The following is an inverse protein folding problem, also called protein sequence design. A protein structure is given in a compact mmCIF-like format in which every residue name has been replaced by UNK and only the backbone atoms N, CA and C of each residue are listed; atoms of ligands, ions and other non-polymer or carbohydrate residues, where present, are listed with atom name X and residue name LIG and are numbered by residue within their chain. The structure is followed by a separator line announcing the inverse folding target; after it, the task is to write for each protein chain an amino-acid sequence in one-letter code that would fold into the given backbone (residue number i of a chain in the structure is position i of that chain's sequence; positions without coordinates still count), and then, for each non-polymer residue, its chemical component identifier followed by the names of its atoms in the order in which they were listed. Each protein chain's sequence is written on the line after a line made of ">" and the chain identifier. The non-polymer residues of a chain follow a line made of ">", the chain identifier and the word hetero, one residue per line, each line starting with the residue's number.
data_IF_517541931036
#
_entry.id   IF_517541931036
#
_cell.length_a   1.000
_cell.length_b   1.000
_cell.length_c   1.000
_cell.angle_alpha   90.00
_cell.angle_beta   90.00
_cell.angle_gamma   90.00
#
_symmetry.space_group_name_H-M   'P 1'
#
loop_
_entity.id
_entity.type
_entity.pdbx_description
1 polymer ?
#
# COMPACT_ATOMS: atom_id res chain seq x y z
N UNK A 1 4.32 -24.11 -15.06
CA UNK A 1 3.94 -23.13 -14.43
C UNK A 1 4.95 -22.00 -14.52
N UNK A 2 4.78 -20.39 -14.79
CA UNK A 2 5.86 -19.42 -14.66
C UNK A 2 5.70 -18.85 -13.13
N UNK A 3 6.47 -18.98 -12.64
CA UNK A 3 6.71 -17.90 -11.24
C UNK A 3 6.46 -16.62 -11.68
N UNK A 4 5.70 -15.54 -11.33
CA UNK A 4 5.55 -14.04 -11.90
C UNK A 4 6.04 -13.86 -10.74
N UNK A 5 7.09 -13.17 -10.88
CA UNK A 5 8.33 -12.67 -9.57
C UNK A 5 7.69 -11.04 -10.24
N UNK A 6 7.27 -10.57 -8.95
CA UNK A 6 6.77 -9.44 -8.39
C UNK A 6 7.67 -8.52 -8.04
N UNK A 7 8.27 -7.77 -8.34
CA UNK A 7 9.25 -6.51 -7.60
C UNK A 7 8.68 -5.58 -7.23
N UNK A 8 8.89 -5.41 -6.02
CA UNK A 8 8.16 -4.60 -4.91
C UNK A 8 9.56 -3.07 -5.11
N UNK A 9 8.90 -2.02 -5.81
CA UNK A 9 10.07 -0.81 -5.70
C UNK A 9 9.77 -0.20 -4.55
N UNK A 10 10.81 -0.17 -3.74
CA UNK A 10 10.53 0.86 -2.32
C UNK A 10 11.57 1.76 -3.21
N UNK A 11 10.57 3.05 -3.53
CA UNK A 11 10.63 4.33 -4.09
C UNK A 11 11.29 4.94 -3.00
N UNK A 12 12.88 4.91 -3.00
CA UNK A 12 13.93 5.90 -2.09
C UNK A 12 14.19 7.07 -3.21
N UNK A 13 13.35 7.73 -2.65
CA UNK A 13 13.25 9.45 -3.53
C UNK A 13 15.01 9.67 -3.49
N UNK A 14 15.75 9.65 -4.35
CA UNK A 14 16.82 10.14 -3.93
C UNK A 14 16.68 11.41 -5.50
N UNK A 15 16.96 12.68 -4.78
CA UNK A 15 16.83 13.70 -6.20
C UNK A 15 18.21 13.77 -6.58
N UNK A 16 18.68 13.83 -7.92
CA UNK A 16 19.48 14.14 -8.72
C UNK A 16 19.05 15.64 -9.59
N UNK A 17 20.13 16.52 -9.12
CA UNK A 17 19.46 17.77 -9.10
C UNK A 17 20.49 18.02 -10.78
N UNK A 18 19.72 18.21 -11.89
CA UNK A 18 20.50 18.45 -13.29
C UNK A 18 20.19 19.90 -13.52
N UNK A 19 21.12 21.08 -13.64
CA UNK A 19 20.82 22.46 -13.74
C UNK A 19 20.63 22.66 -15.58
N UNK A 20 19.96 23.26 -15.69
CA UNK A 20 19.53 24.51 -16.41
C UNK A 20 18.53 24.76 -17.10
N UNK A 21 17.48 25.72 -16.81
CA UNK A 21 16.67 26.68 -17.65
C UNK A 21 15.81 25.92 -18.36
N UNK A 22 14.79 24.75 -17.99
CA UNK A 22 13.77 25.10 -17.65
C UNK A 22 12.65 24.45 -16.28
N UNK A 23 12.03 24.79 -15.69
CA UNK A 23 11.39 24.64 -14.99
C UNK A 23 10.65 23.02 -15.68
N UNK A 24 12.05 21.57 -15.06
CA UNK A 24 11.61 20.61 -15.47
C UNK A 24 10.99 20.00 -13.96
N UNK A 25 9.26 19.91 -14.06
CA UNK A 25 8.66 19.05 -13.22
C UNK A 25 8.83 17.87 -12.67
N UNK A 26 9.68 17.60 -11.30
CA UNK A 26 10.45 16.83 -10.48
C UNK A 26 9.12 15.78 -10.22
N UNK A 27 9.29 14.86 -10.60
CA UNK A 27 8.72 13.73 -10.40
C UNK A 27 8.83 12.77 -9.92
N UNK A 28 8.72 11.61 -8.96
CA UNK A 28 9.23 10.44 -8.94
C UNK A 28 9.71 9.68 -10.02
N UNK A 29 10.84 9.20 -10.26
CA UNK A 29 11.52 8.41 -10.72
C UNK A 29 12.14 6.93 -9.82
N UNK A 30 12.40 5.82 -10.90
CA UNK A 30 12.98 4.71 -10.42
C UNK A 30 14.44 5.09 -10.74
N UNK A 31 14.91 4.93 -9.39
CA UNK A 31 16.61 5.26 -9.39
C UNK A 31 17.56 4.05 -9.50
N UNK A 32 17.08 3.08 -8.73
CA UNK A 32 17.27 2.05 -8.50
C UNK A 32 16.57 0.82 -8.31
N UNK A 33 16.20 0.24 -8.66
CA UNK A 33 15.62 -1.45 -8.48
C UNK A 33 16.23 -2.60 -7.81
N UNK A 34 16.16 -2.48 -5.92
CA UNK A 34 16.73 -3.74 -5.41
C UNK A 34 15.74 -4.55 -5.00
N UNK A 35 15.71 -5.55 -5.01
CA UNK A 35 15.20 -7.04 -4.73
C UNK A 35 14.97 -6.73 -3.23
N UNK A 36 13.71 -6.63 -2.63
CA UNK A 36 14.34 -6.37 -1.04
C UNK A 36 13.96 -7.13 -0.18
N UNK A 37 12.63 -7.96 -0.93
CA UNK A 37 12.29 -9.12 -0.05
C UNK A 37 11.70 -10.65 -1.33
N UNK A 38 12.05 -11.84 -1.23
CA UNK A 38 11.19 -12.79 -2.06
C UNK A 38 10.84 -13.79 -0.77
N UNK A 39 9.57 -13.97 -1.61
CA UNK A 39 9.00 -15.80 -1.00
C UNK A 39 9.89 -16.86 -1.32
N UNK A 40 9.82 -17.51 -0.15
CA UNK A 40 10.54 -18.70 -0.65
C UNK A 40 10.07 -19.95 -1.31
N UNK A 41 10.42 -20.71 -2.36
CA UNK A 41 10.21 -21.75 -2.86
C UNK A 41 9.33 -22.92 -2.10
N UNK A 42 9.15 -23.24 -0.91
CA UNK A 42 8.50 -23.65 -0.44
C UNK A 42 7.99 -22.98 1.04
N UNK A 43 6.77 -23.08 1.70
CA UNK A 43 6.36 -22.86 2.74
C UNK A 43 5.30 -22.00 2.64
N UNK A 44 5.72 -21.42 3.89
CA UNK A 44 3.90 -20.62 4.53
C UNK A 44 3.64 -19.18 3.18
N UNK A 45 5.23 -18.73 2.64
CA UNK A 45 5.30 -17.43 1.86
C UNK A 45 5.48 -17.83 0.80
N UNK A 46 5.37 -19.57 0.06
CA UNK A 46 5.66 -19.51 -1.05
C UNK A 46 4.90 -19.36 -2.37
N UNK A 47 4.36 -17.67 -2.26
CA UNK A 47 3.58 -16.87 -3.14
C UNK A 47 3.89 -15.83 -3.79
N UNK A 48 2.72 -14.83 -3.77
CA UNK A 48 3.23 -13.32 -4.47
C UNK A 48 3.16 -12.64 -3.20
N UNK A 49 4.22 -12.03 -3.05
CA UNK A 49 4.51 -10.68 -1.83
C UNK A 49 3.92 -9.58 -3.19
N UNK A 50 3.07 -9.04 -1.94
CA UNK A 50 2.58 -7.76 -2.62
C UNK A 50 3.01 -6.36 -2.37
N UNK A 51 2.75 -6.33 -0.65
CA UNK A 51 2.63 -4.99 -0.48
C UNK A 51 4.05 -4.84 0.59
N UNK A 52 4.77 -4.17 0.92
CA UNK A 52 5.57 -4.00 2.10
C UNK A 52 5.48 -2.49 2.62
N UNK A 53 5.36 -2.86 3.86
CA UNK A 53 5.38 -1.30 4.75
C UNK A 53 5.82 -1.02 5.84
N UNK A 54 7.26 -0.22 6.18
CA UNK A 54 8.23 -0.22 6.84
C UNK A 54 7.80 0.70 7.95
N UNK A 55 8.26 0.58 9.31
CA UNK A 55 7.87 1.54 10.44
C UNK A 55 9.32 1.68 11.47
N UNK A 56 10.05 2.87 11.39
CA UNK A 56 10.62 2.67 12.43
C UNK A 56 10.70 2.38 13.94
N UNK A 57 11.01 1.21 14.09
CA UNK A 57 10.51 0.33 15.43
C UNK A 57 11.92 0.69 16.39
N UNK A 58 12.74 0.62 15.87
CA UNK A 58 13.73 0.93 17.64
C UNK A 58 14.12 -0.18 18.65
N UNK A 59 13.49 -1.23 18.07
CA UNK A 59 13.22 -2.93 18.86
C UNK A 59 13.64 -3.66 18.28
N UNK A 60 13.69 -4.95 19.52
CA UNK A 60 14.66 -6.05 19.01
C UNK A 60 15.84 -5.98 18.60
N UNK A 61 16.76 -5.24 18.72
CA UNK A 61 17.61 -5.07 18.08
C UNK A 61 18.36 -4.66 16.65
N UNK A 62 17.08 -4.20 16.11
CA UNK A 62 16.35 -3.56 14.94
C UNK A 62 15.71 -2.37 14.89
N UNK A 63 16.61 -1.52 13.90
CA UNK A 63 16.02 -0.10 13.14
C UNK A 63 14.64 0.00 12.94
N UNK A 64 14.20 -0.90 11.73
CA UNK A 64 13.17 -0.90 10.77
C UNK A 64 12.46 -2.25 10.79
N UNK A 65 11.35 -2.13 11.11
CA UNK A 65 10.23 -3.59 10.97
C UNK A 65 9.95 -3.02 9.10
N UNK A 66 9.94 -4.35 8.87
CA UNK A 66 8.92 -4.29 7.10
C UNK A 66 7.78 -5.59 7.47
N UNK A 67 6.81 -4.87 7.33
CA UNK A 67 5.42 -5.94 7.04
C UNK A 67 5.26 -5.68 5.20
N UNK A 68 4.47 -7.00 5.39
CA UNK A 68 4.63 -7.73 3.95
C UNK A 68 3.34 -8.76 3.63
N UNK A 69 2.79 -8.28 2.61
CA UNK A 69 1.89 -9.24 2.30
C UNK A 69 1.77 -10.12 1.41
N UNK A 70 1.52 -11.15 1.64
CA UNK A 70 1.20 -12.44 0.75
C UNK A 70 -0.11 -12.92 0.28
N UNK A 71 0.01 -13.02 -0.90
CA UNK A 71 -1.13 -14.53 -1.55
C UNK A 71 -0.73 -15.62 -1.50
N UNK A 72 -0.97 -16.80 -1.19
CA UNK A 72 -0.95 -17.77 -1.64
C UNK A 72 -1.78 -18.73 -2.07
N UNK A 73 -1.91 -19.95 -2.99
CA UNK A 73 -2.84 -20.71 -3.16
C UNK A 73 -2.58 -22.42 -2.87
N UNK A 74 -3.06 -22.87 -2.23
CA UNK A 74 -2.74 -23.99 -2.06
C UNK A 74 -4.29 -24.91 -1.75
N UNK A 75 -4.30 -26.11 -2.60
CA UNK A 75 -5.28 -27.02 -2.77
C UNK A 75 -6.59 -26.16 -3.04
N UNK A 76 -6.33 -25.36 -3.90
CA UNK A 76 -7.79 -24.43 -4.46
C UNK A 76 -7.70 -23.00 -3.28
N UNK A 77 -7.18 -23.55 -1.98
CA UNK A 77 -7.66 -22.40 -1.42
C UNK A 77 -6.85 -21.33 -1.41
N UNK A 78 -7.09 -19.63 -1.22
CA UNK A 78 -6.74 -18.27 -1.19
C UNK A 78 -6.43 -18.05 0.36
N UNK A 79 -5.17 -18.45 0.62
CA UNK A 79 -4.32 -17.67 2.00
C UNK A 79 -3.76 -16.23 1.26
N UNK A 80 -4.36 -15.60 2.65
CA UNK A 80 -3.53 -13.81 2.76
C UNK A 80 -3.16 -13.89 3.61
N UNK A 81 -1.92 -13.86 3.85
CA UNK A 81 -1.13 -13.44 5.22
C UNK A 81 -0.03 -12.83 5.49
N UNK A 82 0.23 -12.20 6.23
CA UNK A 82 0.94 -11.15 6.90
C UNK A 82 2.28 -11.90 7.23
N UNK A 83 3.67 -11.29 6.89
CA UNK A 83 4.51 -11.76 7.46
C UNK A 83 5.21 -10.24 7.86
N UNK A 84 6.91 -10.50 8.82
CA UNK A 84 7.43 -9.31 9.13
C UNK A 84 8.75 -10.15 8.56
N UNK A 85 10.04 -8.88 8.40
CA UNK A 85 10.94 -9.03 7.96
C UNK A 85 12.19 -7.37 9.29
N UNK A 86 13.03 -7.50 9.33
CA UNK A 86 13.41 -6.62 10.24
C UNK A 86 15.14 -6.32 9.74
N UNK A 87 15.53 -5.11 9.71
CA UNK A 87 16.68 -4.61 9.14
C UNK A 87 16.94 -3.51 9.89
N UNK A 88 18.51 -3.36 10.04
CA UNK A 88 19.50 -1.79 10.26
C UNK A 88 19.54 -1.15 9.18
N UNK A 89 19.55 -1.42 8.35
CA UNK A 89 19.95 -0.17 7.24
C UNK A 89 19.03 -0.08 5.80
N UNK A 90 17.75 -1.01 5.56
CA UNK A 90 16.87 -0.73 4.62
C UNK A 90 17.02 -1.60 3.59
N UNK A 91 18.48 -2.34 3.42
CA UNK A 91 18.59 -2.99 2.19
C UNK A 91 18.89 -4.63 3.27
N UNK A 92 19.49 -4.70 4.00
CA UNK A 92 19.45 -6.27 4.59
C UNK A 92 18.28 -6.97 5.38
N UNK A 93 17.33 -7.29 5.10
CA UNK A 93 16.12 -7.73 5.62
C UNK A 93 16.22 -9.14 5.76
N UNK A 94 16.00 -9.28 7.51
CA UNK A 94 16.02 -10.82 8.33
C UNK A 94 14.69 -11.18 8.22
N UNK A 95 14.25 -12.19 8.09
CA UNK A 95 12.66 -12.69 8.27
C UNK A 95 12.65 -13.25 10.07
N UNK A 96 11.06 -12.75 10.01
CA UNK A 96 10.82 -12.79 11.52
C UNK A 96 10.74 -14.33 11.37
N UNK A 97 11.17 -15.42 12.60
CA UNK A 97 10.88 -16.93 12.70
C UNK A 97 10.01 -17.16 12.69
N UNK A 98 9.16 -16.37 13.37
CA UNK A 98 8.09 -17.23 13.66
C UNK A 98 6.68 -16.91 12.79
N UNK A 99 6.86 -16.37 11.89
CA UNK A 99 6.03 -15.76 10.20
C UNK A 99 5.36 -17.16 9.68
N UNK A 100 4.21 -16.75 9.93
CA UNK A 100 3.71 -15.99 9.47
C UNK A 100 2.99 -14.98 10.78
N UNK A 101 2.81 -13.93 10.64
CA UNK A 101 2.00 -13.01 12.50
C UNK A 101 0.80 -12.86 11.73
N UNK A 102 0.11 -12.91 10.85
CA UNK A 102 -1.17 -12.88 10.52
C UNK A 102 -1.61 -14.15 9.58
N UNK A 103 -1.73 -15.07 9.95
CA UNK A 103 -2.29 -16.72 9.17
C UNK A 103 -3.29 -16.52 8.03
N UNK A 104 -4.29 -15.52 8.09
CA UNK A 104 -5.39 -15.50 7.20
C UNK A 104 -6.15 -14.59 6.76
N UNK A 105 -6.66 -14.25 5.68
CA UNK A 105 -7.61 -13.01 5.51
C UNK A 105 -6.65 -11.48 5.71
N UNK A 106 -5.59 -11.65 5.44
CA UNK A 106 -4.98 -10.19 5.70
C UNK A 106 -4.22 -9.61 3.96
N UNK A 107 -4.86 -8.99 3.51
CA UNK A 107 -4.45 -8.62 2.30
C UNK A 107 -3.72 -7.00 2.31
N UNK A 108 -2.65 -6.80 1.29
CA UNK A 108 -2.31 -5.86 1.49
C UNK A 108 -2.27 -4.81 3.12
N UNK A 109 -1.31 -5.62 4.09
CA UNK A 109 -0.83 -4.66 4.88
C UNK A 109 -0.11 -3.55 5.01
N UNK A 110 -0.06 -2.37 5.88
CA UNK A 110 0.41 -1.27 6.08
C UNK A 110 0.25 -0.68 7.70
N UNK A 111 1.15 -0.48 8.22
CA UNK A 111 1.53 -0.31 9.66
C UNK A 111 1.82 1.32 10.08
N UNK A 112 2.04 1.73 10.90
CA UNK A 112 2.06 3.03 11.17
C UNK A 112 2.22 2.72 12.99
N UNK A 113 3.24 3.47 13.85
CA UNK A 113 3.53 3.44 14.87
C UNK A 113 2.75 4.87 15.64
N UNK A 114 2.01 4.58 16.49
CA UNK A 114 1.16 6.17 17.37
C UNK A 114 1.21 5.95 18.73
N UNK A 115 1.82 6.58 19.58
CA UNK A 115 2.31 6.63 21.06
C UNK A 115 2.19 4.96 21.44
N UNK A 116 3.56 4.48 20.86
CA UNK A 116 4.49 3.56 21.16
C UNK A 116 3.40 2.28 20.61
N UNK A 117 2.61 2.25 20.12
CA UNK A 117 1.73 0.98 19.65
C UNK A 117 1.48 1.18 18.31
N UNK A 118 2.21 -0.02 17.76
CA UNK A 118 1.63 -0.74 16.35
C UNK A 118 0.29 -0.27 15.99
N UNK A 119 -0.15 -0.18 14.81
CA UNK A 119 -1.40 -0.38 14.28
C UNK A 119 -1.60 -0.66 12.85
N UNK A 120 -2.09 -1.49 12.45
CA UNK A 120 -2.12 -2.80 11.15
C UNK A 120 -3.04 -2.38 10.40
N UNK A 121 -3.40 -1.69 9.65
CA UNK A 121 -4.43 -1.64 8.47
C UNK A 121 -4.12 -2.73 7.15
N UNK A 122 -5.35 -3.86 6.93
CA UNK A 122 -5.47 -4.58 5.62
C UNK A 122 -6.79 -4.55 5.63
N UNK A 123 -7.15 -5.27 4.01
CA UNK A 123 -7.84 -5.71 3.55
C UNK A 123 -8.66 -6.91 4.04
N UNK A 124 -9.50 -7.08 4.42
CA UNK A 124 -10.54 -8.87 4.62
C UNK A 124 -11.82 -8.79 3.32
N UNK A 125 -11.24 -9.97 2.92
CA UNK A 125 -12.36 -10.61 2.04
C UNK A 125 -13.93 -11.18 2.93
N UNK A 126 -14.79 -11.19 2.23
CA UNK A 126 -16.19 -11.83 2.45
C UNK A 126 -16.32 -12.75 1.91
N UNK A 127 -15.79 -14.05 1.69
CA UNK A 127 -15.63 -15.07 1.27
C UNK A 127 -14.73 -15.40 -0.07
N UNK A 128 -15.69 -16.13 -1.15
CA UNK A 128 -14.84 -16.07 -2.46
C UNK A 128 -15.26 -14.69 -3.18
N UNK A 129 -16.35 -13.95 -2.51
CA UNK A 129 -16.33 -12.83 -3.56
C UNK A 129 -15.39 -11.64 -2.95
N UNK A 130 -15.22 -10.87 -4.36
CA UNK A 130 -14.23 -9.48 -4.10
C UNK A 130 -14.98 -8.34 -3.10
N UNK A 131 -15.99 -8.45 -2.58
CA UNK A 131 -16.16 -7.67 -1.44
C UNK A 131 -15.37 -7.74 -0.34
N UNK A 132 -15.00 -6.68 0.34
CA UNK A 132 -14.15 -6.44 0.71
C UNK A 132 -14.59 -5.55 2.27
N UNK A 133 -13.36 -5.22 3.03
CA UNK A 133 -13.72 -4.11 3.71
C UNK A 133 -12.27 -4.15 4.41
N UNK A 134 -12.05 -2.65 4.93
CA UNK A 134 -10.67 -2.39 5.59
C UNK A 134 -10.95 -2.66 7.33
N UNK A 135 -10.27 -3.32 7.81
CA UNK A 135 -9.66 -3.31 9.37
C UNK A 135 -8.54 -2.78 9.56
N UNK A 136 -8.77 -2.71 10.97
CA UNK A 136 -7.13 -2.14 12.11
C UNK A 136 -7.27 -3.15 12.65
N UNK A 137 -5.61 -3.40 12.73
CA UNK A 137 -5.35 -4.48 14.23
C UNK A 137 -4.27 -3.57 15.11
N UNK A 138 -4.45 -3.54 16.36
CA UNK A 138 -3.74 -3.02 17.24
C UNK A 138 -2.39 -3.88 17.82
N UNK A 139 -1.07 -3.66 18.36
CA UNK A 139 -0.28 -4.22 18.82
C UNK A 139 1.03 -3.70 19.58
N UNK A 140 1.13 -3.97 21.42
CA UNK A 140 2.40 -3.75 21.72
C UNK A 140 3.68 -4.00 21.54
N UNK A 141 3.35 -4.87 20.87
CA UNK A 141 4.85 -6.15 20.61
C UNK A 141 5.06 -5.55 19.39
N UNK A 142 4.02 -5.42 18.25
CA UNK A 142 4.56 -5.02 16.67
C UNK A 142 4.17 -6.76 15.77
N UNK A 143 4.46 -7.70 17.02
CA UNK A 143 4.00 -8.99 16.37
C UNK A 143 2.80 -9.35 16.51
N UNK A 144 2.12 -9.39 17.87
CA UNK A 144 0.90 -9.74 17.91
C UNK A 144 -0.79 -9.25 17.87
N UNK A 145 -1.42 -8.82 16.93
CA UNK A 145 -1.69 -8.02 16.36
C UNK A 145 -3.65 -8.11 16.76
N UNK A 146 -4.02 -7.57 18.12
CA UNK A 146 -5.50 -7.97 18.76
C UNK A 146 -6.24 -6.50 18.18
N UNK A 147 -7.70 -6.64 18.82
CA UNK A 147 -8.63 -5.45 19.22
C UNK A 147 -8.95 -5.22 17.58
N UNK A 148 -9.24 -5.84 16.43
CA UNK A 148 -9.81 -5.65 15.63
C UNK A 148 -10.91 -4.84 15.44
N UNK A 149 -10.55 -3.74 14.54
CA UNK A 149 -12.17 -2.81 14.45
C UNK A 149 -12.01 -2.35 12.75
N UNK A 150 -13.51 -2.43 12.58
CA UNK A 150 -14.00 -2.13 11.40
C UNK A 150 -13.26 -0.60 10.82
N UNK A 151 -12.89 -0.18 9.63
CA UNK A 151 -12.14 1.50 9.76
C UNK A 151 -13.16 1.30 8.18
N UNK A 152 -13.62 0.93 7.64
CA UNK A 152 -14.29 1.26 6.24
C UNK A 152 -15.32 -0.73 6.19
N UNK A 153 -16.43 0.06 6.16
CA UNK A 153 -17.54 -1.90 6.40
C UNK A 153 -17.52 -2.25 4.83
N UNK A 154 -18.03 -3.32 5.28
CA UNK A 154 -18.64 -3.91 3.60
C UNK A 154 -19.71 -3.09 3.16
N UNK A 155 -19.41 -3.23 2.01
CA UNK A 155 -20.70 -2.55 0.96
C UNK A 155 -20.77 -3.47 -0.29
N UNK A 156 -22.64 -3.88 -0.39
CA UNK A 156 -22.86 -4.80 -1.42
C UNK A 156 -21.93 -4.06 -3.10
N UNK A 157 -20.96 -5.09 -3.54
CA UNK A 157 -20.46 -4.62 -4.84
C UNK A 157 -19.60 -3.75 -4.36
N UNK A 158 -18.98 -3.49 -3.43
CA UNK A 158 -17.96 -2.53 -3.44
C UNK A 158 -16.54 -3.47 -3.09
N UNK A 159 -15.60 -2.82 -3.50
CA UNK A 159 -13.87 -3.19 -3.23
C UNK A 159 -13.23 -2.49 -2.55
N UNK A 160 -13.63 -2.36 -0.72
CA UNK A 160 -12.44 -1.44 -0.35
C UNK A 160 -11.29 -1.83 -0.17
N UNK A 161 -10.12 -2.17 -0.66
CA UNK A 161 -8.63 -2.50 -0.52
C UNK A 161 -7.17 -1.29 -0.61
N UNK A 162 -6.58 -2.26 -0.43
CA UNK A 162 -4.94 -1.66 -0.80
C UNK A 162 -4.93 -0.14 0.10
N UNK A 163 -5.11 -0.42 1.83
CA UNK A 163 -5.00 1.01 2.51
C UNK A 163 -3.88 1.23 2.60
N UNK A 164 -2.99 2.47 2.70
CA UNK A 164 -1.98 3.16 2.80
C UNK A 164 -1.53 4.02 3.96
N UNK A 165 -1.09 4.06 5.06
CA UNK A 165 -1.11 4.89 5.96
C UNK A 165 -0.13 5.62 5.69
N UNK A 166 -0.25 7.01 5.76
CA UNK A 166 0.61 7.96 5.66
C UNK A 166 0.87 9.18 7.35
N UNK A 167 1.58 9.15 7.35
CA UNK A 167 1.75 10.33 9.13
C UNK A 167 2.52 11.73 7.98
N UNK A 168 1.89 12.24 8.45
CA UNK A 168 2.04 13.93 7.68
C UNK A 168 2.84 14.93 8.77
N UNK A 169 4.30 14.79 8.76
CA UNK A 169 4.65 15.62 9.98
C UNK A 169 4.46 17.22 10.14
N UNK A 170 4.12 17.82 8.95
CA UNK A 170 3.89 19.32 8.68
C UNK A 170 2.44 19.41 9.21
N UNK A 171 1.08 18.73 9.37
CA UNK A 171 0.13 18.85 10.27
C UNK A 171 0.07 17.77 11.41
N UNK A 172 0.69 16.78 11.78
CA UNK A 172 0.59 15.93 12.74
C UNK A 172 -0.45 14.83 12.43
N UNK A 173 -1.42 15.07 11.22
CA UNK A 173 -2.25 14.15 11.30
C UNK A 173 -1.81 12.76 10.75
N UNK A 174 -2.67 11.85 10.60
CA UNK A 174 -2.61 10.14 10.14
C UNK A 174 -3.44 10.13 9.16
N UNK A 175 -3.41 10.20 7.69
CA UNK A 175 -3.87 9.98 6.56
C UNK A 175 -4.08 8.32 6.14
N UNK A 176 -5.33 7.96 5.85
CA UNK A 176 -5.49 6.51 5.77
C UNK A 176 -6.23 7.02 4.46
N UNK A 177 -5.07 6.06 3.54
CA UNK A 177 -5.75 6.15 2.10
C UNK A 177 -5.86 5.02 1.47
N UNK A 178 -7.22 4.83 0.65
CA UNK A 178 -7.44 3.22 0.09
C UNK A 178 -8.15 3.11 -1.43
N UNK A 179 -8.36 2.34 -2.14
CA UNK A 179 -8.99 2.42 -2.99
C UNK A 179 -10.61 2.29 -2.27
N UNK A 180 -11.11 2.63 -3.32
CA UNK A 180 -12.93 1.77 -3.33
C UNK A 180 -13.11 1.51 -4.93
N UNK A 181 -13.88 0.64 -5.27
CA UNK A 181 -14.44 0.49 -6.47
C UNK A 181 -15.52 -0.22 -6.91
N UNK A 182 -16.31 -0.03 -7.48
CA UNK A 182 -17.35 -0.78 -8.01
C UNK A 182 -17.57 -1.67 -9.01
N UNK A 183 -16.93 -3.28 -9.23
CA UNK A 183 -17.03 -4.03 -10.52
C UNK A 183 -18.43 -4.13 -11.22
N UNK A 184 -19.28 -3.77 -10.05
CA UNK A 184 -20.87 -4.44 -10.59
C UNK A 184 -21.45 -3.55 -11.33
N UNK A 185 -21.25 -1.95 -11.30
CA UNK A 185 -21.54 -0.92 -12.32
C UNK A 185 -21.88 -1.39 -13.66
N UNK A 186 -21.91 -2.41 -14.06
CA UNK A 186 -21.35 -2.53 -15.87
C UNK A 186 -21.57 -1.46 -16.79
N UNK A 187 -22.31 -0.68 -16.26
CA UNK A 187 -22.69 0.77 -17.34
C UNK A 187 -21.83 2.07 -17.25
N UNK A 188 -21.35 2.06 -15.83
CA UNK A 188 -20.22 3.16 -15.38
C UNK A 188 -19.39 2.97 -14.07
N UNK A 189 -18.22 2.05 -14.85
CA UNK A 189 -17.31 1.42 -13.17
C UNK A 189 -16.96 2.74 -13.25
N UNK A 190 -16.56 2.84 -11.62
CA UNK A 190 -15.81 4.33 -10.68
C UNK A 190 -15.63 3.96 -9.86
N UNK A 191 -13.73 4.25 -10.08
CA UNK A 191 -12.65 3.69 -8.96
C UNK A 191 -12.07 5.06 -8.49
N UNK A 192 -12.24 4.72 -7.08
CA UNK A 192 -11.75 5.72 -6.60
C UNK A 192 -10.70 5.53 -5.71
N UNK A 193 -9.73 7.02 -5.35
CA UNK A 193 -8.61 6.91 -4.02
C UNK A 193 -9.64 7.83 -3.31
N UNK A 194 -9.69 7.67 -1.76
CA UNK A 194 -10.36 7.77 -1.13
C UNK A 194 -9.60 8.12 0.77
N UNK A 195 -9.48 9.56 1.23
CA UNK A 195 -8.64 9.17 2.48
C UNK A 195 -9.74 9.89 3.91
N UNK A 196 -9.10 8.84 4.71
CA UNK A 196 -9.75 9.52 6.55
C UNK A 196 -8.49 9.84 6.82
N UNK A 197 -8.79 11.27 7.35
CA UNK A 197 -8.06 11.43 8.82
C UNK A 197 -8.24 11.71 9.49
N UNK A 198 -7.01 11.79 11.13
CA UNK A 198 -7.28 12.11 12.34
C UNK A 198 -6.07 12.45 12.62
N UNK A 199 -5.69 12.50 13.79
CA UNK A 199 -4.40 13.55 14.63
C UNK A 199 -4.38 11.80 15.71
N UNK A 200 -5.19 10.88 15.67
CA UNK A 200 -4.79 9.98 16.78
C UNK A 200 -5.30 8.55 16.05
N UNK A 201 -4.71 7.33 15.46
CA UNK A 201 -4.74 6.61 14.76
C UNK A 201 -5.73 5.80 15.28
N UNK A 202 -6.09 5.03 16.61
CA UNK A 202 -8.04 4.90 17.26
C UNK A 202 -9.00 5.59 17.20
N UNK A 203 -8.62 6.90 16.12
CA UNK A 203 -9.93 7.72 16.29
C UNK A 203 -10.42 7.48 14.02
N UNK A 204 -9.73 7.42 13.59
CA UNK A 204 -9.98 6.64 12.07
C UNK A 204 -11.45 5.82 11.72
N UNK A 205 -11.82 5.09 12.43
CA UNK A 205 -12.70 4.64 11.91
C UNK A 205 -13.82 5.14 11.84
N UNK A 206 -14.37 6.90 12.85
CA UNK A 206 -15.39 7.03 13.32
C UNK A 206 -14.98 8.38 12.12
N UNK A 207 -14.29 8.56 11.41
CA UNK A 207 -13.70 9.65 10.47
C UNK A 207 -15.01 9.21 8.98
N UNK A 208 -14.83 10.16 8.49
CA UNK A 208 -15.39 10.37 6.80
C UNK A 208 -14.26 10.11 6.09
N UNK A 209 -14.77 9.18 5.08
CA UNK A 209 -13.88 9.69 3.71
C UNK A 209 -13.97 10.56 2.79
N UNK A 210 -12.88 10.84 2.42
CA UNK A 210 -13.19 12.14 1.16
C UNK A 210 -12.46 10.92 0.10
N UNK A 211 -12.92 11.83 -0.84
CA UNK A 211 -12.38 11.39 -2.34
C UNK A 211 -11.26 12.07 -2.84
N UNK A 212 -10.49 11.75 -3.16
CA UNK A 212 -8.87 12.10 -3.65
C UNK A 212 -8.65 12.17 -5.01
N UNK A 213 -8.65 10.93 -5.67
CA UNK A 213 -8.88 10.51 -7.47
C UNK A 213 -9.58 9.92 -7.63
N UNK A 214 -10.31 10.47 -8.81
CA UNK A 214 -11.70 9.42 -9.62
C UNK A 214 -10.38 8.87 -10.69
N UNK A 215 -11.31 7.55 -11.21
CA UNK A 215 -10.89 7.37 -12.61
C UNK A 215 -12.20 6.25 -12.87
N UNK A 216 -12.37 6.28 -14.68
CA UNK A 216 -13.22 5.27 -15.42
C UNK A 216 -12.15 3.98 -15.07
N UNK A 217 -11.27 4.18 -15.57
CA UNK A 217 -10.42 2.39 -14.50
C UNK A 217 -10.45 2.38 -13.44
N UNK A 218 -9.81 1.35 -13.63
CA UNK A 218 -9.62 0.41 -12.32
C UNK A 218 -8.29 1.22 -11.27
N UNK A 219 -8.47 1.87 -10.20
CA UNK A 219 -7.26 2.32 -9.63
C UNK A 219 -7.33 1.15 -8.64
N UNK A 220 -5.41 1.04 -8.05
CA UNK A 220 -5.33 0.34 -7.17
C UNK A 220 -4.01 1.40 -6.32
N UNK A 221 -3.45 0.44 -4.66
CA UNK A 221 -2.32 0.83 -4.72
C UNK A 221 -1.93 2.60 -4.01
N UNK A 222 -2.72 2.91 -3.65
CA UNK A 222 -2.32 4.31 -3.59
C UNK A 222 -1.11 4.42 -2.73
N UNK A 223 -0.34 4.90 -2.95
CA UNK A 223 0.94 5.36 -1.92
C UNK A 223 1.23 7.25 -2.05
N UNK A 224 1.52 7.65 -0.89
CA UNK A 224 2.10 8.83 -1.20
C UNK A 224 3.34 9.50 -0.14
N UNK A 225 3.91 10.08 -1.12
CA UNK A 225 5.22 10.89 -0.39
C UNK A 225 5.41 12.12 -0.56
N UNK A 226 5.99 12.93 0.35
CA UNK A 226 6.09 14.53 0.62
C UNK A 226 8.03 14.67 0.42
N UNK A 227 7.99 15.70 -1.05
CA UNK A 227 9.26 16.06 -1.24
C UNK A 227 8.99 17.74 -2.00
N UNK A 228 9.88 18.29 -1.67
CA UNK A 228 9.93 19.66 -1.90
C UNK A 228 8.99 20.66 -2.18
N UNK A 229 8.08 20.37 -0.73
CA UNK A 229 6.63 21.02 -0.37
C UNK A 229 5.52 20.54 -1.39
N UNK A 230 5.66 19.31 -1.73
CA UNK A 230 4.55 18.80 -2.72
C UNK A 230 4.37 17.51 -2.36
N UNK A 231 2.88 16.95 -1.98
CA UNK A 231 2.79 15.18 -1.99
C UNK A 231 2.22 14.96 -3.43
N UNK A 232 3.05 13.76 -3.42
CA UNK A 232 2.78 12.62 -4.44
C UNK A 232 2.24 11.91 -4.35
N UNK A 233 1.11 11.50 -5.10
CA UNK A 233 0.31 9.74 -4.78
C UNK A 233 0.95 9.68 -6.35
N UNK A 234 1.09 8.21 -5.68
CA UNK A 234 1.33 7.27 -6.54
C UNK A 234 0.12 6.37 -6.95
N UNK A 235 -0.62 6.09 -7.99
CA UNK A 235 -1.95 5.11 -7.87
C UNK A 235 -1.31 3.95 -9.10
N UNK A 236 -1.56 2.67 -8.83
CA UNK A 236 -1.90 1.76 -9.65
C UNK A 236 -3.41 1.89 -10.85
N UNK A 237 -2.97 1.31 -12.26
CA UNK A 237 -4.16 1.88 -12.56
C UNK A 237 -4.33 0.80 -14.26
N UNK A 238 -5.40 0.32 -14.45
CA UNK A 238 -5.13 0.17 -16.02
C UNK A 238 -4.72 0.68 -17.07
N UNK A 239 -3.37 0.45 -17.58
CA UNK A 239 -3.44 1.50 -19.37
C UNK A 239 -4.21 1.48 -20.18
N UNK A 240 -4.77 -0.09 -19.93
CA UNK A 240 -6.02 -0.39 -21.68
C UNK A 240 -7.46 -0.86 -21.11
N UNK A 241 -8.21 -0.69 -21.91
CA UNK A 241 -10.16 -1.26 -21.71
C UNK A 241 -9.52 -2.58 -21.61
N UNK A 242 -8.82 -3.15 -21.90
CA UNK A 242 -8.58 -4.84 -22.01
C UNK A 242 -8.67 -5.02 -20.04
N UNK A 243 -8.09 -4.31 -19.20
CA UNK A 243 -7.65 -4.83 -17.83
C UNK A 243 -6.69 -5.74 -18.03
N UNK A 244 -5.52 -5.99 -18.32
CA UNK A 244 -4.26 -6.49 -18.67
C UNK A 244 -2.95 -5.98 -18.01
N UNK A 245 -2.78 -4.96 -18.32
CA UNK A 245 -1.35 -4.39 -18.26
C UNK A 245 -2.01 -2.94 -17.38
N UNK A 246 -1.37 -2.85 -15.83
CA UNK A 246 -0.71 -2.63 -14.89
C UNK A 246 0.28 -0.97 -14.86
N UNK A 247 0.13 0.11 -15.08
CA UNK A 247 1.22 1.07 -14.69
C UNK A 247 1.16 1.73 -13.49
N UNK A 248 1.68 2.43 -13.32
CA UNK A 248 1.54 3.38 -11.74
C UNK A 248 1.89 4.87 -12.04
N UNK A 249 0.82 6.11 -11.54
CA UNK A 249 0.61 6.76 -12.15
C UNK A 249 0.88 7.80 -11.11
N UNK A 250 1.75 9.21 -11.52
CA UNK A 250 1.80 9.99 -10.31
C UNK A 250 0.72 11.19 -10.25
N UNK A 251 0.35 11.49 -9.45
CA UNK A 251 -0.15 12.58 -8.86
C UNK A 251 0.03 13.70 -8.00
N UNK A 252 0.31 15.18 -8.19
CA UNK A 252 0.89 15.69 -7.13
C UNK A 252 0.09 17.17 -6.44
N UNK A 253 0.22 17.49 -5.59
CA UNK A 253 -0.49 18.29 -4.88
C UNK A 253 0.34 19.18 -3.53
N UNK A 254 -0.34 20.53 -3.29
CA UNK A 254 0.41 21.02 -2.22
C UNK A 254 -0.62 20.99 -1.10
N UNK A 255 -1.70 19.89 -0.63
CA UNK A 255 -2.10 19.67 0.07
C UNK A 255 -2.28 17.74 0.35
N UNK A 256 -2.27 17.16 1.17
CA UNK A 256 -1.78 15.96 1.56
C UNK A 256 -3.20 15.06 0.85
N UNK A 257 -4.75 15.89 1.20
CA UNK A 257 -5.84 15.06 0.94
C UNK A 257 -6.47 15.63 0.26
N UNK A 258 -6.23 16.11 -0.51
CA UNK A 258 -7.43 17.00 -2.24
C UNK A 258 -6.04 17.92 -3.24
N UNK A 259 -7.08 18.39 -4.41
CA UNK A 259 -6.26 18.83 -4.93
C UNK A 259 -5.06 18.35 -5.72
N UNK A 260 -5.13 16.88 -5.81
CA UNK A 260 -4.35 16.02 -6.74
C UNK A 260 -4.60 16.46 -8.59
N UNK A 261 -3.45 16.86 -8.95
CA UNK A 261 -3.34 16.58 -10.60
C UNK A 261 -2.53 15.82 -11.37
N UNK A 262 -2.67 15.76 -12.60
CA UNK A 262 -1.83 14.29 -13.11
C UNK A 262 -0.52 14.96 -13.18
N UNK A 263 0.71 14.48 -12.70
CA UNK A 263 1.90 14.89 -13.08
C UNK A 263 2.53 14.84 -14.38
N UNK A 264 2.20 13.99 -14.89
CA UNK A 264 2.65 13.54 -16.05
C UNK A 264 1.31 12.82 -17.19
N UNK A 265 1.43 12.91 -18.44
CA UNK A 265 0.54 12.21 -19.47
C UNK A 265 0.77 10.49 -19.65
N UNK A 266 1.95 10.19 -18.96
CA UNK A 266 3.02 9.22 -19.29
C UNK A 266 3.14 8.82 -18.01
N UNK A 267 2.61 7.07 -17.28
CA UNK A 267 3.06 6.33 -16.65
C UNK A 267 4.46 6.83 -16.06
N UNK A 268 4.72 6.91 -14.78
CA UNK A 268 5.84 6.85 -14.26
C UNK A 268 6.71 5.32 -13.77
N UNK A 269 5.78 4.16 -13.52
CA UNK A 269 6.28 3.29 -13.82
C UNK A 269 5.62 2.18 -14.77
N UNK A 270 6.21 1.56 -15.33
CA UNK A 270 5.31 0.42 -16.48
C UNK A 270 5.71 -1.07 -15.70
N UNK A 271 4.76 -1.73 -15.71
CA UNK A 271 5.41 -3.45 -15.73
C UNK A 271 6.17 -3.79 -16.71
N UNK A 272 6.75 -4.08 -16.18
CA UNK A 272 8.28 -4.83 -17.07
C UNK A 272 7.53 -5.76 -17.46
N UNK A 273 7.35 -6.15 -18.70
CA UNK A 273 6.93 -7.58 -19.27
C UNK A 273 8.19 -9.01 -18.96
N UNK A 274 9.04 -8.70 -18.69
CA UNK A 274 10.62 -9.45 -19.00
C UNK A 274 10.58 -10.18 -17.24
N UNK A 275 9.55 -10.05 -16.23
CA UNK A 275 10.03 -10.29 -14.61
C UNK A 275 8.77 -11.65 -14.61
#
# INVERSE_FOLDING_TARGET
>A
MRTMKMFLAVASLAVAMVGANAQSKVYPQVVDDQLVIQGDKCGWDAGTVHTFSVVEANKDGYKYWGYYGLDHYENDVHFRKAGLVRSNNLTDWVKYEANPIIAANCRWPTVVMNDGKFYMFYAEYKGPNKDSRIVMAESENGIDFDNKRVVVPYADGQQNQNPFIYFNKNDGFFYLFYYNGTERAKNNPRWNVLVKKSKRVPALPQQKSYEVVTSNKTLAAPSVAYHGSTYYLLVEEFSDDTHTKWVTNAFSSKEVDRGYQRVTNNPVLYKNDAC
#
